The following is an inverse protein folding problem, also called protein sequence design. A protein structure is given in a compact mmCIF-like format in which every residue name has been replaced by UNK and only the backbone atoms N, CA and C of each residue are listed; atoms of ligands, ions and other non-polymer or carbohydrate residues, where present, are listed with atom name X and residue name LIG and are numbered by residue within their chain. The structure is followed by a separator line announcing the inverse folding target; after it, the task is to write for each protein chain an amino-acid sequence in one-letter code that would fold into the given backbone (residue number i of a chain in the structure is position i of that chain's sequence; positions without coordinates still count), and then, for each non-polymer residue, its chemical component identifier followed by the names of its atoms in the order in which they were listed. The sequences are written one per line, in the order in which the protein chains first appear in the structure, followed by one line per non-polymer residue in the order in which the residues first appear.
data_IF_348777648100
#
_entry.id   IF_348777648100
#
_cell.length_a   1.000
_cell.length_b   1.000
_cell.length_c   1.000
_cell.angle_alpha   90.00
_cell.angle_beta   90.00
_cell.angle_gamma   90.00
#
_symmetry.space_group_name_H-M   'P 1'
#
loop_
_entity.id
_entity.type
_entity.pdbx_description
1 polymer ?
#
# COMPACT_ATOMS: atom_id res chain seq x y z
N UNK A 1 22.86 4.72 -2.49
CA UNK A 1 22.41 6.53 -2.11
C UNK A 1 21.83 6.70 -0.87
N UNK A 2 22.60 7.89 -0.48
CA UNK A 2 22.42 8.05 1.28
C UNK A 2 21.32 8.91 0.98
N UNK A 3 20.31 8.53 1.65
CA UNK A 3 19.16 9.59 2.04
C UNK A 3 19.56 11.00 2.34
N UNK A 4 19.45 12.06 1.75
CA UNK A 4 19.57 13.26 2.27
C UNK A 4 18.49 14.05 2.56
N UNK A 5 17.50 14.44 3.03
CA UNK A 5 16.35 15.11 2.82
C UNK A 5 16.47 16.62 2.65
N UNK A 6 15.83 17.20 1.92
CA UNK A 6 16.09 18.71 1.62
C UNK A 6 16.45 19.67 2.95
N UNK A 7 17.00 20.94 2.84
CA UNK A 7 17.63 21.35 3.90
C UNK A 7 16.12 21.94 4.61
N UNK A 8 15.99 21.77 5.84
CA UNK A 8 14.45 22.47 6.58
C UNK A 8 12.97 21.47 5.84
N UNK A 9 13.11 20.53 5.79
CA UNK A 9 12.35 19.54 5.57
C UNK A 9 12.26 18.40 6.79
N UNK A 10 11.45 19.07 7.31
CA UNK A 10 10.77 18.45 8.81
C UNK A 10 9.25 17.89 8.76
N UNK A 11 8.39 18.03 7.79
CA UNK A 11 6.70 17.84 7.73
C UNK A 11 7.07 15.64 7.02
N UNK A 12 5.80 15.14 7.84
CA UNK A 12 5.37 14.16 7.22
C UNK A 12 4.42 14.52 6.27
N UNK A 13 4.55 14.31 5.09
CA UNK A 13 3.16 14.14 4.27
C UNK A 13 2.71 12.79 4.19
N UNK A 14 1.43 12.83 3.85
CA UNK A 14 0.31 11.33 3.18
C UNK A 14 -0.12 12.45 1.63
N UNK A 15 -0.21 11.61 0.90
CA UNK A 15 -0.72 11.92 -0.50
C UNK A 15 -1.74 10.87 -0.75
N UNK A 16 -2.77 10.83 -1.35
CA UNK A 16 -3.73 9.93 -1.86
C UNK A 16 -4.26 10.25 -2.85
N UNK A 17 -3.97 9.12 -4.13
CA UNK A 17 -4.51 9.18 -5.25
C UNK A 17 -5.40 8.51 -5.43
N UNK A 18 -6.65 8.63 -6.72
CA UNK A 18 -7.57 8.00 -7.22
C UNK A 18 -8.60 7.83 -6.21
N UNK A 19 -10.14 7.31 -5.92
CA UNK A 19 -10.93 6.68 -5.16
C UNK A 19 -10.49 5.85 -4.33
N UNK A 20 -9.25 4.84 -4.16
CA UNK A 20 -9.14 3.95 -3.16
C UNK A 20 -8.56 4.88 -2.25
N UNK A 21 -6.93 5.72 -3.13
CA UNK A 21 -6.20 6.09 -2.23
C UNK A 21 -6.96 7.42 -1.56
N UNK A 22 -7.66 8.43 -1.88
CA UNK A 22 -8.42 8.80 -1.09
C UNK A 22 -9.44 8.76 -0.19
N UNK A 23 -9.51 7.82 -0.66
CA UNK A 23 -10.61 7.30 0.64
C UNK A 23 -10.04 6.85 1.84
N UNK A 24 -8.85 5.92 1.70
CA UNK A 24 -8.07 5.58 2.38
C UNK A 24 -7.38 6.67 3.56
N UNK A 25 -6.91 7.77 2.98
CA UNK A 25 -6.32 8.95 3.45
C UNK A 25 -7.40 9.63 4.06
N UNK A 26 -8.88 9.59 3.56
CA UNK A 26 -9.83 10.55 4.65
C UNK A 26 -10.11 9.77 5.72
N UNK A 27 -9.39 8.46 5.93
CA UNK A 27 -9.62 7.79 7.34
C UNK A 27 -8.77 7.64 8.05
N UNK A 28 -6.95 7.75 7.33
CA UNK A 28 -6.28 7.86 8.08
C UNK A 28 -5.83 9.58 8.47
N UNK A 29 -6.85 10.76 7.95
CA UNK A 29 -6.56 11.78 8.56
C UNK A 29 -7.57 12.06 9.85
N UNK A 30 -8.70 10.90 10.41
CA UNK A 30 -8.52 11.16 11.53
C UNK A 30 -7.84 10.10 12.43
N UNK A 31 -6.71 9.68 12.48
CA UNK A 31 -6.10 8.63 13.61
C UNK A 31 -4.89 9.86 13.74
N UNK A 32 -4.12 9.40 14.90
CA UNK A 32 -2.90 10.05 15.18
C UNK A 32 -1.14 9.56 14.85
N UNK A 33 -0.86 9.47 13.50
CA UNK A 33 -0.12 8.94 12.85
C UNK A 33 0.99 9.72 13.16
N UNK A 34 0.92 10.80 13.65
CA UNK A 34 1.71 12.27 13.30
C UNK A 34 2.18 12.17 11.61
N UNK A 35 1.10 12.41 11.07
CA UNK A 35 0.87 12.64 9.35
C UNK A 35 0.99 14.44 10.05
N UNK A 36 1.69 15.81 9.17
CA UNK A 36 0.90 16.78 8.85
C UNK A 36 0.67 17.27 8.25
N UNK A 37 0.60 17.05 7.41
CA UNK A 37 -0.28 17.78 6.15
C UNK A 37 -1.18 15.94 5.09
N UNK A 38 -2.09 16.16 4.67
CA UNK A 38 -2.48 15.52 3.61
C UNK A 38 -2.98 16.33 2.45
N UNK A 39 -2.94 15.24 1.13
CA UNK A 39 -3.13 16.00 0.24
C UNK A 39 -3.78 14.78 -1.09
N UNK A 40 -4.87 15.33 -1.24
CA UNK A 40 -5.90 14.54 -2.23
C UNK A 40 -6.05 14.84 -3.67
N UNK A 41 -5.35 13.27 -4.55
CA UNK A 41 -5.12 14.15 -5.87
C UNK A 41 -6.13 13.14 -6.58
N UNK A 42 -7.05 13.34 -7.36
CA UNK A 42 -8.15 12.54 -8.48
C UNK A 42 -8.32 13.47 -9.58
N UNK A 43 -8.18 12.38 -10.66
CA UNK A 43 -9.18 13.15 -11.73
C UNK A 43 -10.68 12.83 -12.01
N UNK A 44 -11.51 12.50 -10.41
CA UNK A 44 -12.65 12.49 -9.71
C UNK A 44 -13.29 13.27 -9.19
N UNK A 45 -13.67 14.26 -8.76
CA UNK A 45 -14.50 15.34 -7.95
C UNK A 45 -14.87 14.73 -6.79
N UNK A 46 -15.34 14.16 -7.16
CA UNK A 46 -16.48 12.98 -5.99
C UNK A 46 -15.07 12.54 -5.15
N UNK A 47 -13.82 12.17 -5.32
CA UNK A 47 -13.00 11.69 -4.41
C UNK A 47 -12.58 12.37 -3.84
N UNK A 48 -12.21 13.58 -4.23
CA UNK A 48 -11.35 14.64 -3.11
C UNK A 48 -12.35 15.38 -2.46
N UNK A 49 -13.34 15.18 -2.87
CA UNK A 49 -14.55 15.64 -1.87
C UNK A 49 -14.82 15.30 -0.02
N UNK A 50 -14.04 13.85 -0.15
CA UNK A 50 -14.11 13.35 1.59
C UNK A 50 -12.99 14.58 2.20
N UNK A 51 -11.84 15.24 1.59
CA UNK A 51 -11.19 16.34 2.26
C UNK A 51 -11.96 17.32 2.59
N UNK A 52 -11.79 17.48 3.81
CA UNK A 52 -12.66 18.83 4.64
C UNK A 52 -11.98 20.14 4.74
N UNK A 53 -10.54 19.59 5.42
CA UNK A 53 -9.45 21.05 5.20
C UNK A 53 -8.49 20.64 4.70
N UNK A 54 -8.24 19.62 4.13
CA UNK A 54 -7.13 19.64 3.62
C UNK A 54 -6.53 19.70 2.14
N UNK A 55 -5.76 19.33 1.39
CA UNK A 55 -5.65 20.39 0.59
C UNK A 55 -5.60 19.22 -0.80
N UNK A 56 -6.45 20.01 -1.74
CA UNK A 56 -7.25 19.34 -3.01
C UNK A 56 -6.60 19.48 -4.61
N UNK A 57 -5.89 18.39 -5.09
CA UNK A 57 -5.77 18.71 -6.74
C UNK A 57 -6.23 17.91 -7.32
N UNK A 58 -7.64 18.79 -7.91
CA UNK A 58 -8.30 17.97 -9.10
C UNK A 58 -7.62 18.11 -10.14
N UNK A 59 -7.85 16.89 -11.01
CA UNK A 59 -7.17 17.07 -12.45
C UNK A 59 -7.96 17.04 -13.24
N UNK A 60 -8.45 17.80 -13.67
CA UNK A 60 -9.11 17.80 -14.81
C UNK A 60 -8.86 17.66 -16.01
N UNK A 61 -8.89 16.83 -16.70
CA UNK A 61 -8.56 15.70 -17.87
C UNK A 61 -8.91 16.50 -19.19
N UNK A 62 -9.95 16.97 -19.05
CA UNK A 62 -11.26 17.46 -20.22
C UNK A 62 -11.73 16.46 -20.56
N UNK A 63 -11.00 14.94 -20.51
CA UNK A 63 -11.56 14.07 -21.30
C UNK A 63 -13.24 13.49 -21.17
N UNK A 64 -13.61 13.10 -22.51
CA UNK A 64 -15.37 12.26 -21.90
C UNK A 64 -14.97 11.09 -22.32
N UNK A 65 -13.57 10.73 -22.88
CA UNK A 65 -13.96 9.15 -22.98
C UNK A 65 -13.06 8.01 -21.78
N UNK A 66 -12.79 6.74 -22.63
CA UNK A 66 -12.15 5.93 -21.62
C UNK A 66 -10.86 6.75 -21.31
N UNK A 67 -10.58 6.81 -19.64
CA UNK A 67 -9.39 7.47 -19.12
C UNK A 67 -8.15 5.68 -19.24
N UNK A 68 -6.88 6.97 -19.48
CA UNK A 68 -5.79 5.16 -19.03
C UNK A 68 -4.68 5.65 -18.69
N UNK A 69 -4.04 4.84 -17.86
CA UNK A 69 -2.95 5.98 -16.91
C UNK A 69 -1.80 6.68 -17.50
N UNK A 70 -1.86 6.51 -18.90
CA UNK A 70 -0.86 7.58 -19.55
C UNK A 70 -1.60 8.78 -19.98
N UNK A 71 -3.14 8.56 -20.39
CA UNK A 71 -3.85 9.80 -20.10
C UNK A 71 -3.42 10.76 -18.92
N UNK A 72 -3.50 10.17 -17.93
CA UNK A 72 -3.56 10.65 -16.62
C UNK A 72 -1.97 11.42 -16.11
N UNK A 73 -1.17 10.52 -16.78
CA UNK A 73 0.08 11.31 -16.83
C UNK A 73 0.21 12.33 -17.47
N UNK A 74 -0.25 12.76 -18.46
CA UNK A 74 0.19 14.14 -19.21
C UNK A 74 -1.12 15.07 -19.01
N UNK A 75 -2.00 14.46 -17.99
CA UNK A 75 -3.04 15.68 -17.55
C UNK A 75 -1.84 16.38 -16.22
N UNK A 76 -1.66 15.36 -15.70
CA UNK A 76 -0.46 15.61 -14.29
C UNK A 76 0.50 16.18 -15.00
N UNK A 77 1.05 16.62 -15.87
CA UNK A 77 2.41 17.55 -16.22
C UNK A 77 2.00 18.98 -15.92
N UNK A 78 0.21 19.32 -15.76
CA UNK A 78 0.26 20.58 -15.83
C UNK A 78 0.12 21.02 -14.33
N UNK A 79 0.13 19.60 -13.42
CA UNK A 79 0.18 20.19 -11.89
C UNK A 79 1.48 19.56 -11.11
N UNK A 80 2.41 19.36 -12.20
CA UNK A 80 4.38 19.18 -11.76
C UNK A 80 4.66 19.89 -10.75
N UNK A 81 4.48 21.07 -10.44
CA UNK A 81 4.84 22.34 -10.46
C UNK A 81 4.23 22.54 -8.98
N UNK A 82 3.25 22.42 -9.15
CA UNK A 82 1.97 22.45 -7.79
C UNK A 82 2.48 21.09 -6.72
N UNK A 83 3.36 19.85 -7.27
CA UNK A 83 3.48 18.86 -6.33
C UNK A 83 4.96 19.08 -5.90
N UNK A 84 5.24 19.19 -6.78
CA UNK A 84 6.96 19.66 -6.51
C UNK A 84 6.93 20.42 -5.13
N UNK A 85 5.95 21.57 -5.40
CA UNK A 85 6.38 22.26 -4.09
C UNK A 85 5.75 21.82 -2.82
N UNK A 86 4.53 21.09 -2.90
CA UNK A 86 4.34 20.15 -1.36
C UNK A 86 5.38 19.03 -1.33
N UNK A 87 5.61 18.90 -2.30
CA UNK A 87 7.28 17.54 -1.82
C UNK A 87 8.16 18.59 -1.15
N UNK A 88 8.22 19.70 -1.40
CA UNK A 88 9.47 20.60 -1.25
C UNK A 88 9.91 20.60 0.58
N UNK A 89 8.64 20.45 0.75
CA UNK A 89 8.48 20.63 2.97
C UNK A 89 8.82 19.46 3.18
N UNK A 90 8.56 18.31 2.69
CA UNK A 90 8.25 16.43 2.98
C UNK A 90 9.87 16.53 3.48
N UNK A 91 10.28 16.17 4.60
CA UNK A 91 11.11 14.71 5.27
C UNK A 91 10.75 12.91 4.76
N UNK A 92 9.44 13.16 4.77
CA UNK A 92 8.84 11.75 4.45
C UNK A 92 7.26 11.62 4.25
N UNK A 93 7.18 10.75 3.02
CA UNK A 93 6.09 11.33 2.47
C UNK A 93 5.52 9.72 2.18
N UNK A 94 4.01 9.43 2.49
CA UNK A 94 3.55 8.01 1.93
C UNK A 94 2.50 8.44 1.12
N UNK A 95 2.39 7.57 0.27
CA UNK A 95 1.80 7.61 -0.98
C UNK A 95 1.06 6.68 -1.00
N UNK A 96 -0.18 7.17 -0.83
CA UNK A 96 -1.58 5.82 -0.77
C UNK A 96 -2.30 5.49 -2.38
N UNK A 97 -2.39 4.82 -2.59
CA UNK A 97 -3.11 4.26 -4.17
C UNK A 97 -3.46 2.85 -4.31
N UNK A 98 -4.86 2.55 -4.98
CA UNK A 98 -5.15 1.63 -5.69
C UNK A 98 -4.84 1.50 -6.84
N UNK A 99 -4.02 0.49 -7.56
CA UNK A 99 -3.46 0.00 -8.23
C UNK A 99 -4.35 -0.62 -9.52
N UNK A 100 -4.24 -0.30 -10.65
CA UNK A 100 -5.76 -1.10 -11.89
C UNK A 100 -6.18 -0.02 -12.48
N UNK A 101 -6.54 1.07 -11.31
CA UNK A 101 -7.26 2.36 -11.45
C UNK A 101 -6.44 3.16 -12.83
N UNK A 102 -7.02 3.87 -13.62
CA UNK A 102 -6.25 5.20 -14.22
C UNK A 102 -5.57 6.14 -13.51
N UNK A 103 -6.24 6.73 -12.27
CA UNK A 103 -5.25 7.80 -11.69
C UNK A 103 -3.92 7.10 -10.48
N UNK A 104 -4.63 6.44 -9.76
CA UNK A 104 -3.28 5.30 -9.09
C UNK A 104 -2.16 4.90 -10.06
N UNK A 105 -2.55 4.14 -10.83
CA UNK A 105 -1.07 3.45 -11.88
C UNK A 105 -0.81 4.71 -12.77
N UNK A 106 -1.64 5.86 -12.48
CA UNK A 106 -0.64 7.03 -13.38
C UNK A 106 0.17 8.30 -12.82
N UNK A 107 -0.27 8.10 -11.52
CA UNK A 107 0.29 9.28 -10.83
C UNK A 107 1.31 9.05 -9.85
N UNK A 108 0.96 7.49 -8.84
CA UNK A 108 1.78 6.82 -8.23
C UNK A 108 3.36 6.45 -8.38
N UNK A 109 3.16 6.16 -9.67
CA UNK A 109 5.32 5.80 -10.04
C UNK A 109 5.56 7.59 -10.86
N UNK A 110 4.61 8.32 -11.02
CA UNK A 110 5.24 9.63 -11.29
C UNK A 110 5.84 10.27 -10.01
N UNK A 111 4.91 10.65 -9.10
CA UNK A 111 5.30 11.43 -7.79
C UNK A 111 5.90 10.43 -6.67
N UNK A 112 6.25 8.94 -6.69
CA UNK A 112 7.86 8.24 -6.17
C UNK A 112 8.86 8.90 -6.87
N UNK A 113 8.64 8.82 -7.99
CA UNK A 113 10.12 8.76 -8.86
C UNK A 113 10.98 10.90 -8.51
N UNK A 114 9.30 11.81 -8.68
CA UNK A 114 9.71 12.89 -8.37
C UNK A 114 10.29 13.06 -6.94
N UNK A 115 9.53 12.40 -5.65
CA UNK A 115 9.92 12.27 -4.56
C UNK A 115 11.29 11.94 -4.13
N UNK A 116 11.79 10.84 -5.08
CA UNK A 116 12.77 10.21 -5.40
C UNK A 116 13.94 11.06 -5.66
N UNK A 117 13.95 12.02 -6.79
CA UNK A 117 14.71 13.20 -7.39
C UNK A 117 15.05 14.58 -5.98
N UNK A 118 13.65 14.65 -5.55
CA UNK A 118 14.28 15.32 -4.31
C UNK A 118 14.57 14.82 -3.10
N UNK A 119 15.28 13.64 -3.00
CA UNK A 119 15.77 12.69 -1.72
C UNK A 119 14.49 12.72 -0.12
N UNK A 120 13.62 12.74 -1.37
CA UNK A 120 12.11 12.24 -0.02
C UNK A 120 12.30 10.73 0.71
N UNK A 121 12.41 10.67 2.22
CA UNK A 121 11.81 9.47 2.04
C UNK A 121 10.68 8.93 1.90
N UNK A 122 10.12 8.13 0.76
CA UNK A 122 8.99 7.31 0.13
C UNK A 122 8.43 6.19 0.35
N UNK A 123 7.64 6.06 1.26
CA UNK A 123 6.99 4.70 1.76
C UNK A 123 5.89 4.75 0.62
N UNK A 124 5.36 3.81 0.23
CA UNK A 124 4.44 3.51 -0.78
C UNK A 124 2.69 2.62 -0.13
N UNK A 125 2.09 3.02 -0.42
CA UNK A 125 1.06 2.08 0.50
C UNK A 125 0.25 1.88 -0.90
N UNK A 126 0.06 0.59 -1.69
CA UNK A 126 0.07 -0.04 -2.75
C UNK A 126 -1.12 -1.13 -2.58
N UNK A 127 -3.00 -0.76 -3.21
CA UNK A 127 -3.79 -1.59 -2.82
C UNK A 127 -3.87 -2.14 -4.10
N UNK A 128 -3.83 -3.51 -4.33
CA UNK A 128 -3.95 -4.25 -5.57
C UNK A 128 -5.26 -4.56 -6.25
N UNK A 129 -5.66 -5.17 -7.07
CA UNK A 129 -7.06 -5.45 -7.22
C UNK A 129 -7.39 -6.95 -6.39
N UNK A 130 -9.12 -7.12 -6.76
CA UNK A 130 -9.26 -8.22 -6.52
C UNK A 130 -8.73 -9.08 -8.04
N UNK A 131 -8.60 -10.64 -8.10
CA UNK A 131 -8.15 -11.46 -8.52
C UNK A 131 -9.31 -11.51 -9.60
N UNK A 132 -10.82 -10.96 -9.33
CA UNK A 132 -11.53 -11.67 -10.70
C UNK A 132 -11.23 -10.10 -11.40
N UNK A 133 -10.77 -9.08 -11.24
CA UNK A 133 -10.64 -7.80 -12.01
C UNK A 133 -9.60 -7.93 -12.89
N UNK A 134 -9.55 -9.03 -13.57
CA UNK A 134 -8.37 -9.11 -14.19
C UNK A 134 -7.32 -7.95 -15.60
N UNK A 135 -8.92 -7.53 -16.22
CA UNK A 135 -8.16 -6.18 -16.57
C UNK A 135 -7.37 -5.38 -16.30
N UNK A 136 -7.53 -5.03 -14.54
CA UNK A 136 -6.79 -3.92 -13.92
C UNK A 136 -5.65 -4.81 -13.53
N UNK A 137 -5.02 -6.11 -14.05
CA UNK A 137 -3.47 -6.45 -13.62
C UNK A 137 -2.33 -6.02 -14.05
N UNK A 138 -2.86 -5.87 -15.34
CA UNK A 138 -2.15 -5.02 -16.18
C UNK A 138 -1.14 -3.89 -15.96
N UNK A 139 -2.01 -3.02 -15.52
CA UNK A 139 -1.62 -1.96 -15.25
C UNK A 139 -0.84 -1.56 -14.00
N UNK A 140 -1.28 -2.49 -12.84
CA UNK A 140 -1.29 -3.04 -11.78
C UNK A 140 0.35 -3.27 -11.70
N UNK A 141 0.56 -4.53 -12.73
CA UNK A 141 2.14 -5.15 -12.51
C UNK A 141 3.14 -3.69 -13.33
N UNK A 142 2.50 -3.28 -13.76
CA UNK A 142 3.66 -1.97 -14.69
C UNK A 142 3.73 -0.89 -13.69
N UNK A 143 2.41 -0.56 -13.52
CA UNK A 143 2.94 0.48 -12.21
C UNK A 143 3.62 0.27 -10.89
N UNK A 144 3.07 -0.57 -10.51
CA UNK A 144 4.41 -1.24 -8.98
C UNK A 144 5.43 -1.55 -9.44
N UNK A 145 5.65 -2.23 -10.61
CA UNK A 145 7.62 -2.10 -10.92
C UNK A 145 7.91 -0.83 -10.35
N UNK A 146 7.34 0.33 -11.20
CA UNK A 146 7.82 1.90 -11.32
C UNK A 146 7.67 2.62 -9.94
N UNK A 147 6.72 1.87 -8.87
CA UNK A 147 6.94 2.05 -7.84
C UNK A 147 7.72 2.28 -6.86
N UNK A 148 8.29 0.46 -6.63
CA UNK A 148 9.36 -0.05 -6.39
C UNK A 148 10.46 -0.14 -6.50
N UNK A 149 10.49 0.96 -7.94
CA UNK A 149 12.46 1.42 -8.16
C UNK A 149 12.22 3.04 -7.44
N UNK A 150 11.52 3.37 -7.75
CA UNK A 150 11.24 4.98 -7.30
C UNK A 150 11.17 4.88 -5.84
N UNK A 151 10.55 4.35 -4.75
CA UNK A 151 10.59 4.22 -3.01
C UNK A 151 11.28 3.43 -2.13
N UNK A 152 11.26 3.84 -1.11
CA UNK A 152 12.63 3.46 0.04
C UNK A 152 11.92 2.16 0.47
N UNK A 153 10.40 2.17 0.45
CA UNK A 153 9.46 0.84 1.16
C UNK A 153 8.55 0.96 0.14
N UNK A 154 7.93 -0.53 -0.19
CA UNK A 154 6.60 -0.60 -0.42
C UNK A 154 5.64 -1.70 0.20
N UNK A 155 4.43 -1.23 0.53
CA UNK A 155 3.61 -1.97 1.50
C UNK A 155 2.50 -2.30 0.09
N UNK A 156 2.57 -3.46 0.14
CA UNK A 156 1.10 -4.35 -0.39
C UNK A 156 -0.15 -4.18 0.15
N UNK A 157 -1.17 -3.91 -0.30
CA UNK A 157 -2.55 -4.51 0.30
C UNK A 157 -2.99 -5.01 -0.10
N UNK A 158 -3.17 -6.15 -0.48
CA UNK A 158 -3.69 -6.93 -1.52
C UNK A 158 -5.31 -7.07 -1.30
N UNK A 159 -6.32 -6.50 -1.79
CA UNK A 159 -7.87 -6.61 -1.43
C UNK A 159 -8.40 -8.17 -1.74
N UNK A 160 -7.78 -9.21 -2.31
CA UNK A 160 -8.19 -10.86 -1.79
C UNK A 160 -8.01 -11.19 -0.52
N UNK A 161 -6.69 -10.84 0.16
CA UNK A 161 -6.70 -10.84 1.27
C UNK A 161 -6.77 -10.39 2.88
N UNK A 162 -7.48 -8.95 2.75
CA UNK A 162 -7.83 -8.36 3.56
C UNK A 162 -9.79 -8.56 3.67
N UNK A 163 -10.04 -9.03 2.44
CA UNK A 163 -11.82 -9.31 2.23
C UNK A 163 -11.82 -10.75 3.05
N UNK A 164 -12.27 -10.64 4.01
CA UNK A 164 -13.23 -12.29 4.71
C UNK A 164 -14.60 -12.01 4.50
N UNK A 165 -15.32 -13.11 3.93
CA UNK A 165 -16.96 -12.91 3.57
C UNK A 165 -17.25 -12.58 2.67
N UNK A 166 -16.89 -12.97 1.36
CA UNK A 166 -17.44 -12.39 0.11
C UNK A 166 -19.26 -12.22 0.23
N UNK A 167 -19.76 -12.97 0.29
CA UNK A 167 -21.29 -13.42 -0.68
C UNK A 167 -22.08 -12.83 -0.18
N UNK A 168 -22.36 -11.33 0.40
CA UNK A 168 -23.71 -11.09 0.70
C UNK A 168 -23.32 -9.49 0.48
N UNK A 169 -22.42 -8.79 0.71
CA UNK A 169 -22.18 -7.97 0.34
C UNK A 169 -22.34 -7.06 -0.70
N UNK A 170 -22.61 -5.46 -1.74
CA UNK A 170 -22.54 -4.65 -2.26
C UNK A 170 -21.08 -4.47 -2.71
N UNK A 171 -20.97 -4.30 -4.06
CA UNK A 171 -19.39 -4.15 -4.13
C UNK A 171 -18.74 -2.83 -3.37
N UNK A 172 -19.84 -1.65 -3.35
CA UNK A 172 -19.14 -0.60 -2.64
C UNK A 172 -19.32 -0.47 -0.93
N UNK A 173 -20.12 -1.26 -0.62
CA UNK A 173 -19.55 -1.70 0.59
C UNK A 173 -18.34 -2.20 1.35
N UNK A 174 -18.38 -3.46 0.06
CA UNK A 174 -17.23 -4.66 0.34
C UNK A 174 -15.59 -3.22 0.52
N UNK A 175 -15.64 -2.52 -0.92
CA UNK A 175 -14.82 -1.35 -0.72
C UNK A 175 -14.41 -0.86 0.60
N UNK A 176 -15.36 -0.27 0.94
CA UNK A 176 -15.17 0.52 1.88
C UNK A 176 -15.02 -0.37 3.40
N UNK A 177 -15.42 -1.44 3.54
CA UNK A 177 -14.54 -1.91 4.77
C UNK A 177 -13.40 -2.50 4.33
N UNK A 178 -13.02 -2.62 3.26
CA UNK A 178 -11.60 -3.02 2.92
C UNK A 178 -10.49 -1.70 3.37
N UNK A 179 -10.86 -0.60 2.83
CA UNK A 179 -10.56 0.71 3.03
C UNK A 179 -10.40 1.22 4.39
N UNK A 180 -11.47 0.64 5.68
CA UNK A 180 -11.26 0.93 6.79
C UNK A 180 -10.41 -0.36 7.48
N UNK A 181 -10.19 -1.58 6.90
CA UNK A 181 -9.43 -2.31 7.53
C UNK A 181 -7.96 -2.05 7.91
N UNK A 182 -7.38 -1.75 6.09
CA UNK A 182 -6.46 -1.42 5.86
C UNK A 182 -6.09 0.36 6.40
N UNK A 183 -6.42 1.02 6.97
CA UNK A 183 -6.38 2.12 7.75
C UNK A 183 -6.12 1.39 9.27
N UNK A 184 -7.44 0.60 9.66
CA UNK A 184 -7.18 0.25 10.94
C UNK A 184 -5.58 -0.26 11.22
N UNK A 185 -5.53 -1.43 10.47
CA UNK A 185 -4.19 -1.82 10.37
C UNK A 185 -2.65 -1.09 10.31
N UNK A 186 -2.92 0.09 9.92
CA UNK A 186 -1.68 0.95 9.78
C UNK A 186 -1.74 1.46 10.58
N UNK A 187 -2.74 2.24 11.30
CA UNK A 187 -3.08 3.34 12.69
C UNK A 187 -2.58 2.43 13.98
N UNK A 188 -3.25 0.81 14.07
CA UNK A 188 -2.26 0.13 14.90
C UNK A 188 -1.59 -0.23 15.06
N UNK A 189 -0.68 -0.40 14.04
CA UNK A 189 0.69 -0.64 13.81
C UNK A 189 1.59 0.97 14.21
N UNK A 190 1.44 2.07 14.23
CA UNK A 190 1.91 3.19 14.12
C UNK A 190 1.52 4.14 14.94
N UNK A 191 0.54 4.38 15.44
CA UNK A 191 -0.04 5.02 16.50
C UNK A 191 0.42 4.45 18.09
N UNK A 192 0.52 5.55 18.82
CA UNK A 192 1.57 4.95 20.18
C UNK A 192 0.32 5.21 21.62
N UNK A 193 -0.54 4.57 20.79
CA UNK A 193 -2.36 4.70 21.76
C UNK A 193 -2.65 3.02 22.27
N UNK A 194 -2.62 1.79 22.06
CA UNK A 194 -2.00 0.93 22.30
C UNK A 194 -1.59 0.43 23.55
N UNK A 195 -1.85 -0.46 24.19
CA UNK A 195 -1.07 -1.03 25.86
C UNK A 195 0.45 -1.29 25.71
N UNK A 196 0.16 -2.12 24.21
CA UNK A 196 2.14 -2.10 23.91
C UNK A 196 2.08 -1.85 22.27
N UNK A 197 2.86 -0.51 22.03
CA UNK A 197 3.28 -0.23 20.56
C UNK A 197 4.26 -0.40 19.87
N UNK A 198 4.03 -0.32 18.77
CA UNK A 198 5.08 -0.74 17.89
C UNK A 198 5.97 0.58 17.40
N UNK A 199 5.14 1.62 17.04
CA UNK A 199 5.52 3.00 16.96
C UNK A 199 6.42 3.38 15.38
N UNK A 200 6.17 4.56 15.03
CA UNK A 200 6.85 4.92 13.70
C UNK A 200 8.26 4.39 13.32
N UNK A 201 9.22 4.39 14.20
CA UNK A 201 10.56 3.92 14.11
C UNK A 201 10.72 2.66 13.81
N UNK A 202 10.36 1.42 14.65
CA UNK A 202 10.19 0.32 14.34
C UNK A 202 9.49 0.32 13.22
N UNK A 203 8.50 0.43 13.18
CA UNK A 203 8.00 0.58 11.51
C UNK A 203 8.82 1.01 10.33
N UNK A 204 9.31 2.02 10.62
CA UNK A 204 10.01 2.81 9.46
C UNK A 204 11.09 1.10 9.32
N UNK A 205 11.70 0.97 10.53
CA UNK A 205 12.82 -0.17 10.38
C UNK A 205 12.66 -1.47 9.86
N UNK A 206 11.09 -2.21 9.78
CA UNK A 206 11.10 -2.76 9.93
C UNK A 206 10.72 -3.03 7.85
N UNK A 207 10.15 -1.96 7.60
CA UNK A 207 9.91 -2.14 5.91
C UNK A 207 10.78 -1.56 4.76
N UNK A 208 11.86 -0.48 5.51
CA UNK A 208 13.13 0.59 4.40
C UNK A 208 13.67 -0.35 3.78
N UNK A 209 14.21 -0.14 2.68
CA UNK A 209 14.92 -0.89 2.05
C UNK A 209 15.01 -2.38 2.12
N UNK A 210 13.69 -3.74 2.49
CA UNK A 210 13.78 -4.29 2.44
C UNK A 210 13.49 -5.35 1.42
N UNK A 211 12.68 -4.82 0.21
CA UNK A 211 11.98 -5.38 -1.13
C UNK A 211 10.73 -5.03 -0.43
N UNK A 212 9.70 -5.90 -0.94
CA UNK A 212 8.09 -5.53 -0.73
C UNK A 212 7.91 -5.79 0.52
N UNK A 213 7.28 -5.30 1.23
CA UNK A 213 6.22 -5.14 2.63
C UNK A 213 4.49 -5.86 1.96
N UNK A 214 4.01 -7.24 2.77
CA UNK A 214 2.99 -7.55 2.54
C UNK A 214 1.96 -6.92 3.95
N UNK A 215 0.64 -6.42 3.95
CA UNK A 215 0.04 -6.50 5.14
C UNK A 215 -1.11 -6.75 4.65
N UNK A 216 -1.10 -8.26 5.85
CA UNK A 216 -2.02 -9.04 5.97
C UNK A 216 -2.86 -8.81 7.15
N UNK A 217 -3.99 -9.36 7.21
CA UNK A 217 -4.78 -9.86 8.54
C UNK A 217 -6.02 -10.95 8.64
N UNK A 218 -5.83 -11.44 9.98
CA UNK A 218 -6.50 -12.21 9.86
C UNK A 218 -7.10 -12.58 11.11
N UNK A 219 -8.06 -12.88 11.03
CA UNK A 219 -9.34 -12.98 12.33
C UNK A 219 -9.60 -13.97 12.67
N UNK A 220 -10.04 -14.35 14.14
CA UNK A 220 -10.65 -15.61 14.69
C UNK A 220 -11.27 -15.60 16.08
N UNK A 221 -12.26 -16.24 16.70
CA UNK A 221 -13.41 -16.57 17.29
C UNK A 221 -13.49 -17.42 18.34
N UNK A 222 -12.01 -18.39 17.48
CA UNK A 222 -12.26 -19.43 18.44
C UNK A 222 -11.27 -19.68 19.91
N UNK A 223 -11.27 -20.48 20.39
CA UNK A 223 -10.74 -20.49 21.92
C UNK A 223 -9.49 -20.15 21.78
N UNK A 224 -8.23 -20.76 20.71
CA UNK A 224 -6.66 -20.41 20.43
C UNK A 224 -6.99 -19.16 19.41
N UNK A 225 -7.79 -18.46 19.64
CA UNK A 225 -7.68 -16.90 18.33
C UNK A 225 -6.83 -16.28 18.35
N UNK A 226 -6.09 -16.13 19.28
CA UNK A 226 -4.76 -15.05 18.98
C UNK A 226 -3.96 -15.86 17.73
N UNK A 227 -3.35 -17.08 18.42
CA UNK A 227 -2.97 -18.40 17.64
C UNK A 227 -3.36 -18.59 15.91
N UNK A 228 -4.96 -18.47 15.73
CA UNK A 228 -5.66 -18.80 14.57
C UNK A 228 -5.33 -17.88 14.11
N UNK A 229 -5.86 -16.38 14.16
CA UNK A 229 -5.89 -15.32 13.44
C UNK A 229 -4.68 -14.94 13.17
N UNK A 230 -3.23 -15.00 13.93
CA UNK A 230 -2.04 -15.36 13.02
C UNK A 230 -1.83 -15.64 12.20
N UNK A 231 -1.88 -17.37 12.30
CA UNK A 231 -2.24 -18.48 11.38
C UNK A 231 -2.85 -17.89 9.89
N UNK A 232 -4.18 -17.55 9.88
CA UNK A 232 -4.87 -16.74 8.54
C UNK A 232 -4.20 -15.62 8.27
N UNK A 233 -3.32 -15.25 9.14
CA UNK A 233 -2.65 -13.80 8.33
C UNK A 233 -1.50 -13.95 7.48
N UNK A 234 -0.35 -15.41 7.80
CA UNK A 234 0.41 -16.02 7.71
C UNK A 234 -0.01 -15.93 6.27
N UNK A 235 -1.31 -17.07 6.06
CA UNK A 235 -1.38 -17.90 5.30
C UNK A 235 -2.35 -17.04 3.86
N UNK A 236 -2.48 -15.79 4.05
CA UNK A 236 -2.65 -14.25 3.19
C UNK A 236 -1.41 -14.09 2.72
N UNK A 237 -0.42 -13.97 3.45
CA UNK A 237 0.87 -13.37 3.39
C UNK A 237 0.88 -14.35 1.33
N UNK A 238 1.03 -15.95 2.05
CA UNK A 238 1.74 -16.77 1.09
C UNK A 238 0.85 -17.15 0.03
N UNK A 239 -0.29 -16.54 0.10
CA UNK A 239 -1.41 -15.76 -1.67
C UNK A 239 -0.85 -14.55 -2.66
N UNK A 240 0.23 -14.05 -2.00
CA UNK A 240 0.80 -13.00 -2.79
C UNK A 240 2.01 -13.58 -3.02
N UNK A 241 2.86 -13.61 -1.55
CA UNK A 241 4.30 -14.42 -1.70
C UNK A 241 4.92 -15.82 -2.21
N UNK A 242 5.64 -16.03 -3.13
CA UNK A 242 5.80 -17.48 -2.76
C UNK A 242 7.10 -17.58 -1.57
N UNK A 243 6.98 -18.69 -1.05
CA UNK A 243 7.68 -18.96 0.44
C UNK A 243 8.83 -18.58 0.29
N UNK A 244 9.14 -17.31 0.13
CA UNK A 244 10.27 -16.78 0.30
C UNK A 244 10.69 -16.41 1.64
N UNK A 245 11.70 -15.81 2.45
CA UNK A 245 11.93 -15.68 3.73
C UNK A 245 12.02 -13.98 3.47
N UNK A 246 10.49 -13.72 4.76
CA UNK A 246 10.75 -12.99 5.74
C UNK A 246 11.39 -12.01 6.15
N UNK A 247 12.16 -11.21 6.26
CA UNK A 247 13.59 -10.69 7.00
C UNK A 247 12.92 -10.07 8.48
N UNK A 248 12.11 -9.65 8.22
CA UNK A 248 11.31 -9.17 9.53
C UNK A 248 9.55 -8.76 9.93
N UNK A 249 8.94 -8.40 10.58
CA UNK A 249 7.69 -8.49 10.94
C UNK A 249 7.41 -7.84 11.69
N UNK A 250 6.18 -7.08 11.29
CA UNK A 250 5.31 -6.28 12.73
C UNK A 250 4.51 -7.54 13.07
N UNK A 251 4.08 -7.61 14.16
CA UNK A 251 2.42 -8.34 14.79
C UNK A 251 1.91 -7.49 15.65
N UNK A 252 0.65 -7.09 15.17
CA UNK A 252 -0.16 -6.57 16.28
C UNK A 252 -1.69 -7.22 16.51
N UNK A 253 -1.39 -7.71 17.51
CA UNK A 253 -3.03 -8.43 18.03
C UNK A 253 -3.97 -6.71 18.75
N UNK A 254 -5.02 -7.26 18.53
CA UNK A 254 -6.32 -6.56 18.62
C UNK A 254 -7.28 -7.46 19.14
N UNK A 255 -8.36 -7.14 19.65
CA UNK A 255 -9.84 -7.29 19.82
C UNK A 255 -9.49 -8.06 21.60
N UNK A 256 -10.49 -8.95 22.42
CA UNK A 256 -10.61 -9.18 23.61
C UNK A 256 -10.26 -8.31 25.10
N UNK A 257 -10.97 -8.85 25.81
CA UNK A 257 -10.80 -8.33 26.55
C UNK A 257 -9.65 -8.28 27.56
N UNK A 258 -8.78 -9.20 27.19
CA UNK A 258 -6.98 -9.15 27.58
C UNK A 258 -6.28 -9.77 26.84
N UNK A 259 -5.08 -10.01 26.28
CA UNK A 259 -4.33 -10.82 25.60
C UNK A 259 -2.86 -11.15 26.81
N UNK A 260 -3.01 -12.28 26.36
CA UNK A 260 -1.95 -13.06 27.39
C UNK A 260 -0.60 -12.87 27.25
N UNK A 261 0.56 -13.10 27.86
CA UNK A 261 1.91 -13.60 27.33
C UNK A 261 1.99 -14.88 26.29
N UNK A 262 1.23 -15.86 26.76
CA UNK A 262 1.08 -17.18 26.30
C UNK A 262 0.66 -17.26 24.82
N UNK A 263 -0.48 -16.32 24.63
CA UNK A 263 -0.69 -16.07 23.49
C UNK A 263 0.07 -14.96 22.63
N UNK A 264 0.65 -14.24 22.78
CA UNK A 264 1.73 -13.39 21.98
C UNK A 264 3.16 -14.20 22.20
N UNK A 265 3.44 -14.96 22.50
CA UNK A 265 4.73 -15.82 22.71
C UNK A 265 4.42 -16.81 21.29
N UNK A 266 3.18 -17.67 21.72
CA UNK A 266 2.94 -18.53 20.86
C UNK A 266 2.62 -18.10 19.33
N UNK A 267 1.96 -16.74 19.18
CA UNK A 267 1.50 -16.35 17.92
C UNK A 267 3.12 -16.01 17.22
N UNK A 268 4.04 -15.36 18.33
CA UNK A 268 5.58 -15.35 17.49
C UNK A 268 6.30 -16.21 17.06
N UNK A 269 6.15 -17.17 17.67
CA UNK A 269 6.46 -18.59 17.56
C UNK A 269 6.05 -19.41 16.28
N UNK A 270 4.84 -18.91 16.15
CA UNK A 270 4.14 -19.15 14.27
C UNK A 270 4.74 -18.78 13.57
N UNK A 271 5.18 -17.42 14.05
CA UNK A 271 5.35 -16.26 12.37
C UNK A 271 6.83 -16.66 12.46
N UNK A 272 7.64 -17.04 13.77
CA UNK A 272 9.28 -17.86 12.97
C UNK A 272 9.09 -18.98 12.75
N UNK A 273 8.29 -20.13 13.12
CA UNK A 273 8.30 -21.60 12.49
C UNK A 273 7.92 -21.21 10.57
N UNK A 274 6.54 -20.58 10.58
CA UNK A 274 6.09 -20.36 9.04
C UNK A 274 6.79 -19.17 7.93
N UNK A 275 7.68 -18.65 8.75
CA UNK A 275 7.67 -17.07 7.64
C UNK A 275 9.21 -16.92 8.08
N UNK A 276 10.15 -17.16 8.91
CA UNK A 276 11.04 -17.22 9.32
C UNK A 276 12.21 -17.78 9.19
N UNK A 277 11.88 -19.26 9.03
CA UNK A 277 12.78 -20.40 9.31
C UNK A 277 13.56 -20.32 10.36
N UNK A 278 13.69 -19.23 11.55
CA UNK A 278 14.33 -19.27 12.82
C UNK A 278 14.81 -17.90 12.67
N UNK A 279 14.61 -17.03 12.11
CA UNK A 279 15.57 -15.64 11.80
C UNK A 279 14.86 -14.67 11.16
N UNK A 280 13.56 -14.87 11.40
CA UNK A 280 12.67 -13.60 11.18
C UNK A 280 12.75 -12.34 12.82
N UNK A 281 13.40 -11.32 12.46
CA UNK A 281 13.06 -9.62 13.40
C UNK A 281 11.57 -9.76 13.81
N UNK A 282 11.05 -9.61 14.77
CA UNK A 282 9.37 -9.43 15.28
C UNK A 282 9.43 -8.75 16.17
N UNK A 283 8.67 -7.27 16.26
CA UNK A 283 8.04 -6.45 16.91
C UNK A 283 6.71 -6.76 16.91
N UNK A 284 6.15 -6.82 18.37
CA UNK A 284 5.05 -7.35 18.53
C UNK A 284 4.26 -5.75 19.27
N UNK A 285 2.97 -5.86 19.43
CA UNK A 285 2.02 -5.02 19.52
C UNK A 285 0.58 -5.48 19.84
N UNK A 286 -0.14 -4.72 20.80
CA UNK A 286 -1.29 -5.13 20.92
C UNK A 286 -2.16 -4.32 21.20
N UNK A 287 -3.17 -3.94 21.91
CA UNK A 287 -4.52 -3.40 22.13
C UNK A 287 -5.72 -4.41 22.56
N UNK A 288 -6.51 -3.96 23.85
CA UNK A 288 -7.82 -4.63 23.73
C UNK A 288 -8.62 -3.48 23.75
N UNK A 289 -9.98 -4.32 23.45
CA UNK A 289 -10.72 -3.60 22.83
C UNK A 289 -12.36 -4.24 23.48
N UNK A 290 -12.01 -5.60 24.41
CA UNK A 290 -13.45 -6.04 25.08
C UNK A 290 -14.52 -7.00 23.90
N UNK A 291 -13.81 -7.18 22.52
CA UNK A 291 -14.42 -7.69 21.85
C UNK A 291 -14.07 -9.14 21.55
N UNK A 292 -15.46 -10.12 21.43
CA UNK A 292 -15.29 -11.95 21.22
C UNK A 292 -13.83 -12.33 20.63
N UNK A 293 -13.62 -11.57 19.34
CA UNK A 293 -12.86 -11.26 17.95
C UNK A 293 -11.46 -10.81 18.36
N UNK A 294 -10.91 -12.00 17.73
CA UNK A 294 -9.18 -11.82 17.84
C UNK A 294 -8.53 -11.30 16.42
N UNK A 295 -8.13 -10.04 16.16
CA UNK A 295 -7.44 -9.88 15.03
C UNK A 295 -6.29 -9.56 14.62
N UNK A 296 -5.85 -10.49 14.13
CA UNK A 296 -4.51 -10.05 13.87
C UNK A 296 -3.70 -9.30 13.14
N UNK A 297 -2.97 -8.37 12.97
CA UNK A 297 -2.54 -7.43 11.98
C UNK A 297 -1.10 -8.02 12.04
N UNK A 298 -0.92 -7.89 10.34
CA UNK A 298 0.50 -8.48 9.92
C UNK A 298 0.81 -7.93 8.80
N UNK A 299 2.49 -7.34 9.74
CA UNK A 299 3.13 -7.00 8.10
C UNK A 299 4.66 -7.45 8.34
N UNK A 300 5.20 -7.90 7.22
CA UNK A 300 6.14 -9.10 7.11
C UNK A 300 6.63 -8.27 5.44
N UNK A 301 7.98 -8.21 5.71
CA UNK A 301 8.73 -7.39 5.04
C UNK A 301 10.20 -8.30 4.47
N UNK A 302 10.87 -8.28 3.75
CA UNK A 302 11.81 -8.97 2.80
C UNK A 302 11.60 -9.85 1.56
N UNK A 303 10.82 -9.42 0.85
CA UNK A 303 10.22 -10.07 -0.06
C UNK A 303 10.86 -9.66 -0.87
N UNK A 304 11.52 -10.44 -1.98
CA UNK A 304 11.89 -9.96 -3.61
C UNK A 304 10.96 -9.64 -4.50
N UNK A 305 10.28 -10.99 -4.91
CA UNK A 305 9.04 -10.77 -6.37
C UNK A 305 7.56 -11.44 -4.94
N UNK A 306 6.57 -10.90 -5.94
CA UNK A 306 5.53 -10.34 -5.49
C UNK A 306 4.85 -11.77 -6.78
N UNK A 307 3.31 -11.77 -6.50
CA UNK A 307 2.43 -12.30 -7.51
C UNK A 307 2.33 -11.85 -8.72
N UNK A 308 2.36 -10.36 -8.44
CA UNK A 308 2.28 -9.57 -9.42
C UNK A 308 2.85 -8.89 -10.05
N UNK A 309 4.44 -9.02 -10.29
CA UNK A 309 5.41 -9.05 -10.84
C UNK A 309 5.22 -9.95 -12.54
N UNK A 310 4.55 -10.95 -12.10
CA UNK A 310 3.76 -11.76 -13.30
C UNK A 310 3.20 -11.18 -13.82
N UNK A 311 2.49 -9.63 -13.52
CA UNK A 311 1.47 -9.53 -14.62
C UNK A 311 1.62 -8.21 -15.77
N UNK A 312 2.79 -8.17 -15.60
CA UNK A 312 3.56 -7.80 -16.56
C UNK A 312 3.98 -8.38 -18.29
N UNK A 313 2.93 -8.82 -19.14
CA UNK A 313 3.18 -9.39 -20.17
C UNK A 313 4.21 -8.95 -20.95
N UNK A 314 4.74 -7.50 -20.95
CA UNK A 314 5.60 -7.07 -22.00
C UNK A 314 7.03 -7.40 -21.44
N UNK A 315 7.28 -7.55 -20.26
CA UNK A 315 8.67 -8.10 -19.52
C UNK A 315 8.56 -9.51 -20.28
N UNK A 316 7.82 -10.49 -20.48
CA UNK A 316 8.20 -11.72 -21.01
C UNK A 316 8.31 -11.24 -22.69
N UNK A 317 7.53 -10.45 -23.14
CA UNK A 317 8.21 -10.39 -24.72
C UNK A 317 9.76 -9.53 -25.08
N UNK A 318 10.09 -8.86 -24.31
CA UNK A 318 11.10 -8.26 -24.16
C UNK A 318 12.20 -8.69 -23.35
N UNK A 319 11.93 -9.85 -22.52
CA UNK A 319 12.90 -11.09 -22.02
C UNK A 319 13.58 -11.71 -23.17
N UNK A 320 12.26 -12.01 -24.24
CA UNK A 320 12.91 -12.72 -25.08
C UNK A 320 13.17 -12.22 -26.56
N UNK A 321 13.64 -10.99 -26.86
CA UNK A 321 13.47 -9.99 -27.87
C UNK A 321 14.91 -8.93 -27.53
N UNK A 322 15.56 -9.08 -26.55
CA UNK A 322 16.42 -8.24 -26.02
C UNK A 322 15.98 -6.50 -26.65
N UNK A 323 15.12 -6.01 -26.27
CA UNK A 323 14.78 -4.81 -26.87
C UNK A 323 15.39 -4.12 -26.02
N UNK A 324 15.64 -2.95 -26.33
CA UNK A 324 16.60 -1.83 -25.28
C UNK A 324 15.70 -0.73 -24.87
N UNK A 325 15.87 -0.64 -23.87
CA UNK A 325 14.79 0.58 -22.90
C UNK A 325 14.56 2.34 -23.17
N UNK A 326 14.90 2.21 -24.45
CA UNK A 326 14.43 3.39 -24.72
C UNK A 326 12.90 3.03 -25.73
N UNK A 327 12.80 2.18 -26.07
CA UNK A 327 11.08 1.60 -26.38
C UNK A 327 9.90 2.26 -24.92
N UNK A 328 10.33 1.90 -24.21
CA UNK A 328 9.32 2.04 -22.85
C UNK A 328 8.66 3.34 -23.33
N UNK A 329 8.83 4.35 -24.14
CA UNK A 329 8.09 5.97 -24.28
C UNK A 329 7.09 5.49 -25.43
N UNK A 330 7.33 4.43 -26.68
CA UNK A 330 6.80 4.63 -28.00
C UNK A 330 5.72 3.18 -27.51
N UNK A 331 5.67 2.23 -26.27
CA UNK A 331 5.07 1.55 -26.10
C UNK A 331 3.54 1.74 -25.67
N UNK A 332 4.01 2.81 -24.49
CA UNK A 332 2.44 3.81 -24.10
C UNK A 332 1.90 4.42 -25.18
N UNK A 333 2.34 4.48 -26.46
CA UNK A 333 1.84 5.42 -27.67
C UNK A 333 1.24 4.47 -28.39
N UNK A 334 1.72 3.33 -28.25
CA UNK A 334 1.28 2.88 -29.63
C UNK A 334 -0.22 1.57 -28.70
N UNK A 335 0.37 1.01 -27.45
CA UNK A 335 -1.02 0.86 -26.34
C UNK A 335 -1.89 1.45 -26.36
N UNK A 336 -1.92 3.19 -26.47
CA UNK A 336 -3.39 4.16 -26.89
C UNK A 336 -3.91 3.99 -27.94
N UNK A 337 -3.28 3.37 -28.77
CA UNK A 337 -3.85 3.30 -30.23
C UNK A 337 -4.57 1.84 -30.46
N UNK A 338 -3.90 1.06 -29.75
CA UNK A 338 -4.96 -0.51 -29.59
C UNK A 338 -6.28 0.00 -29.22
N UNK A 339 -6.38 1.12 -28.09
CA UNK A 339 -8.21 0.75 -27.45
C UNK A 339 -8.96 1.67 -28.45
N UNK A 340 -8.69 2.00 -29.58
CA UNK A 340 -9.30 2.39 -30.69
C UNK A 340 -10.13 1.61 -31.98
N UNK A 341 -9.99 0.16 -31.93
CA UNK A 341 -10.45 -1.07 -32.21
C UNK A 341 -11.70 -1.99 -31.69
N UNK A 342 -12.49 -1.19 -30.89
CA UNK A 342 -13.53 -1.83 -31.09
C UNK A 342 -15.17 -0.74 -31.42
#
# INVERSE_FOLDING_TARGET
MQYLPPPNADKVLAIGFGTAGCRILAHLERTNLGIDDHVYVSCEKKDIDYASKSKKIFMDSGYTGNRTPSSVRSVAQRHMKEIRKILSDARLVFLVSGLGGCTGSGLAPLVSKMAKEEGILTISVMITPFGFEKSKHFWTGIALKKVKENSNAVIIADNDMISSNKAQMSIPEFYSIINKRITTALSGIVESSGELNVGMNRFLDTITNRGYSILSIGTSSSVNKAEEATVRAIESVYSVVEPDEANSAILYLTGDKRITANELETSTSRLNTMLGRGSLEVYQGFNTNGGDTMTAVLLTSGFKSIKFDNYDPLEKILHNHQIDSDMESGIDTELSSLDQIE
#
